data_IF_684757361342
#
_entry.id   IF_684757361342
#
_cell.length_a   1.000
_cell.length_b   1.000
_cell.length_c   1.000
_cell.angle_alpha   90.00
_cell.angle_beta   90.00
_cell.angle_gamma   90.00
#
_symmetry.space_group_name_H-M   'P 1'
#
loop_
_entity.id
_entity.type
_entity.pdbx_description
1 polymer ?
#
# COMPACT_ATOMS: atom_id res chain seq x y z
N UNK A 1 7.81 14.23 -10.16
CA UNK A 1 9.58 14.24 -10.37
C UNK A 1 10.17 15.27 -9.07
N UNK A 2 9.02 16.64 -9.25
CA UNK A 2 9.52 17.55 -8.51
C UNK A 2 9.86 17.30 -6.69
N UNK A 3 8.30 16.44 -6.20
CA UNK A 3 8.55 15.83 -5.05
C UNK A 3 8.98 14.86 -4.83
N UNK A 4 9.65 13.80 -5.67
CA UNK A 4 10.51 13.00 -4.96
C UNK A 4 11.84 13.36 -4.67
N UNK A 5 12.24 14.27 -5.79
CA UNK A 5 13.73 15.20 -5.89
C UNK A 5 13.37 15.97 -4.45
N UNK A 6 12.52 16.27 -4.31
CA UNK A 6 12.84 17.31 -2.85
C UNK A 6 12.77 15.95 -1.29
N UNK A 7 11.80 15.09 -1.57
CA UNK A 7 12.12 13.96 -0.73
C UNK A 7 13.66 13.17 -0.45
N UNK A 8 14.06 13.23 -1.07
CA UNK A 8 15.38 12.58 -1.42
C UNK A 8 16.17 13.44 -1.18
N UNK A 9 16.53 15.35 -1.17
CA UNK A 9 16.99 16.19 -0.85
C UNK A 9 16.76 16.86 0.92
N UNK A 10 15.90 16.14 0.95
CA UNK A 10 14.87 16.13 2.68
C UNK A 10 16.10 15.37 3.21
N UNK A 11 15.90 13.58 3.16
CA UNK A 11 16.22 12.92 3.79
C UNK A 11 18.08 12.81 3.78
N UNK A 12 18.84 13.40 2.68
CA UNK A 12 20.08 13.41 3.16
C UNK A 12 20.66 11.94 2.87
N UNK A 13 20.40 10.87 2.44
CA UNK A 13 20.59 9.72 2.87
C UNK A 13 21.39 9.15 1.48
N UNK A 14 23.18 9.21 0.88
CA UNK A 14 23.74 9.34 -0.23
C UNK A 14 23.42 7.53 -0.97
N UNK A 15 22.59 6.61 -0.37
CA UNK A 15 22.25 5.55 -0.74
C UNK A 15 20.60 5.38 -1.15
N UNK A 16 19.98 6.64 -1.28
CA UNK A 16 18.47 7.03 -1.42
C UNK A 16 18.45 7.92 -2.74
N UNK A 17 18.18 6.89 -3.61
CA UNK A 17 17.75 6.91 -5.33
C UNK A 17 15.77 6.67 -5.50
N UNK A 18 15.73 7.81 -6.87
CA UNK A 18 14.46 7.79 -7.22
C UNK A 18 14.41 7.76 -8.51
N UNK A 19 13.18 6.75 -8.65
CA UNK A 19 12.46 6.71 -10.63
C UNK A 19 11.07 7.42 -10.11
N UNK A 20 11.02 8.17 -11.99
CA UNK A 20 9.37 8.20 -12.20
C UNK A 20 8.85 6.74 -12.77
N UNK A 21 7.91 6.22 -12.19
CA UNK A 21 7.15 4.86 -12.94
C UNK A 21 5.81 5.39 -12.58
N UNK A 22 5.20 5.14 -13.84
CA UNK A 22 3.74 4.68 -13.45
C UNK A 22 3.16 3.38 -13.13
N UNK A 23 3.02 3.20 -11.82
CA UNK A 23 2.57 1.61 -11.58
C UNK A 23 1.89 0.58 -12.44
N UNK A 24 0.30 1.80 -12.82
CA UNK A 24 -0.67 0.77 -13.48
C UNK A 24 0.19 0.68 -14.88
N UNK A 25 1.38 0.92 -15.52
CA UNK A 25 1.43 0.96 -16.77
C UNK A 25 2.92 -0.38 -16.25
N UNK A 26 2.17 -1.54 -16.57
CA UNK A 26 3.29 -3.00 -16.46
C UNK A 26 4.74 -2.57 -17.05
N UNK A 27 4.94 -2.23 -18.58
CA UNK A 27 6.23 -1.85 -18.85
C UNK A 27 7.05 -1.18 -18.62
N UNK A 28 6.72 0.00 -17.92
CA UNK A 28 7.37 0.79 -16.68
C UNK A 28 7.72 0.18 -15.52
N UNK A 29 7.14 -0.67 -14.98
CA UNK A 29 7.51 -1.15 -13.81
C UNK A 29 8.07 -2.18 -13.67
N UNK A 30 8.23 -3.00 -14.95
CA UNK A 30 9.12 -4.33 -15.44
C UNK A 30 10.69 -3.49 -15.61
N UNK A 31 10.05 -2.26 -16.34
CA UNK A 31 11.67 -1.71 -17.13
C UNK A 31 12.61 -1.05 -15.82
N UNK A 32 11.82 -0.48 -15.06
CA UNK A 32 12.63 -0.30 -14.02
C UNK A 32 13.14 -0.84 -13.07
N UNK A 33 11.85 -2.21 -12.63
CA UNK A 33 12.71 -3.26 -11.89
C UNK A 33 13.71 -4.27 -12.33
N UNK A 34 13.65 -4.16 -13.96
CA UNK A 34 14.93 -5.08 -14.73
C UNK A 34 16.03 -3.92 -14.50
N UNK A 35 16.33 -2.42 -14.61
CA UNK A 35 17.14 -1.87 -14.67
C UNK A 35 17.78 -2.07 -13.04
N UNK A 36 17.29 -2.02 -12.02
CA UNK A 36 17.34 -1.64 -10.56
C UNK A 36 17.94 -3.46 -10.13
N UNK A 37 17.46 -4.61 -10.53
CA UNK A 37 17.86 -5.83 -10.89
C UNK A 37 19.26 -6.53 -11.39
N UNK A 38 19.59 -5.84 -12.27
CA UNK A 38 20.98 -5.95 -13.05
C UNK A 38 21.99 -5.28 -12.16
N UNK A 39 21.94 -4.64 -11.25
CA UNK A 39 22.73 -3.88 -10.29
C UNK A 39 22.83 -4.53 -9.03
N UNK A 40 21.34 -4.76 -8.08
CA UNK A 40 21.49 -5.09 -6.91
C UNK A 40 20.33 -6.16 -6.87
N UNK A 41 20.04 -6.99 -5.74
CA UNK A 41 18.75 -7.30 -5.50
C UNK A 41 17.64 -6.72 -5.13
N UNK A 42 16.31 -6.75 -4.80
CA UNK A 42 15.05 -6.01 -4.17
C UNK A 42 15.00 -7.30 -3.03
N UNK A 43 15.41 -6.88 -1.59
CA UNK A 43 14.60 -7.55 -0.91
C UNK A 43 13.45 -7.16 -0.17
N UNK A 44 13.19 -5.79 0.12
CA UNK A 44 12.36 -5.25 0.43
C UNK A 44 10.91 -4.34 -0.70
N UNK A 45 10.50 -4.58 -0.72
CA UNK A 45 8.86 -4.26 -1.19
C UNK A 45 7.54 -3.26 -0.70
N UNK A 46 7.64 -2.16 -0.74
CA UNK A 46 6.27 -1.90 -0.18
C UNK A 46 5.41 -1.05 -1.10
N UNK A 47 4.54 -1.73 -1.38
CA UNK A 47 3.35 -1.23 -2.23
C UNK A 47 2.40 -0.03 -1.53
N UNK A 48 2.76 0.97 -1.27
CA UNK A 48 1.90 2.21 -0.65
C UNK A 48 1.17 3.39 -1.34
N UNK A 49 1.96 3.16 -2.96
CA UNK A 49 1.30 4.29 -3.73
C UNK A 49 -0.57 3.54 -4.04
N UNK A 50 -1.02 4.85 -4.32
CA UNK A 50 -2.81 5.01 -4.10
C UNK A 50 -3.31 6.04 -4.00
N UNK A 51 -4.41 6.34 -4.57
CA UNK A 51 -5.25 7.61 -4.94
C UNK A 51 -7.14 6.94 -3.95
N UNK A 52 -7.40 7.78 -3.56
CA UNK A 52 -8.70 8.16 -3.34
C UNK A 52 -10.08 8.14 -4.05
N UNK A 53 -9.45 9.39 -4.96
CA UNK A 53 -10.63 9.42 -5.92
C UNK A 53 -11.42 10.48 -5.60
N UNK A 54 -12.74 10.94 -6.32
CA UNK A 54 -13.82 11.49 -5.82
C UNK A 54 -14.54 10.45 -5.24
N UNK A 55 -15.63 11.31 -4.46
CA UNK A 55 -17.01 10.43 -3.40
C UNK A 55 -17.94 10.76 -4.00
N UNK A 56 -18.83 9.74 -4.03
CA UNK A 56 -19.82 9.33 -4.76
C UNK A 56 -21.03 8.36 -4.84
N UNK A 57 -22.24 8.10 -5.05
CA UNK A 57 -22.98 6.79 -5.14
C UNK A 57 -22.58 6.11 -5.97
N UNK A 58 -22.43 4.92 -5.89
CA UNK A 58 -21.47 3.70 -7.25
C UNK A 58 -22.48 4.47 -8.38
N UNK A 59 -23.91 4.75 -8.74
CA UNK A 59 -24.54 4.87 -9.61
C UNK A 59 -24.88 5.92 -10.51
N UNK A 60 -23.87 6.89 -9.70
CA UNK A 60 -23.76 7.99 -10.58
C UNK A 60 -21.92 8.07 -10.55
N UNK A 61 -21.11 7.51 -10.62
CA UNK A 61 -19.63 7.49 -10.06
C UNK A 61 -19.04 7.33 -11.77
N UNK A 62 -18.57 8.31 -11.92
CA UNK A 62 -17.76 8.23 -13.76
C UNK A 62 -17.01 6.91 -13.49
N UNK A 63 -17.22 6.01 -14.72
CA UNK A 63 -16.22 4.90 -15.05
C UNK A 63 -14.87 4.82 -15.14
N UNK A 64 -14.76 5.83 -15.94
CA UNK A 64 -12.88 6.19 -16.09
C UNK A 64 -12.39 6.59 -15.11
N UNK A 65 -12.67 7.24 -14.13
CA UNK A 65 -12.30 7.43 -12.93
C UNK A 65 -12.07 6.20 -11.89
N UNK A 66 -13.46 5.34 -12.33
CA UNK A 66 -13.63 4.33 -11.36
C UNK A 66 -12.72 3.09 -11.70
N UNK A 67 -11.98 3.00 -13.01
CA UNK A 67 -11.57 2.04 -13.37
C UNK A 67 -9.72 2.90 -13.00
N UNK A 68 -9.81 3.67 -13.56
CA UNK A 68 -8.26 3.94 -12.80
C UNK A 68 -7.84 3.92 -11.65
N UNK A 69 -9.04 4.17 -10.48
CA UNK A 69 -8.44 4.20 -9.13
C UNK A 69 -8.07 2.80 -9.04
N UNK A 70 -8.87 1.72 -9.44
CA UNK A 70 -8.98 0.31 -9.30
C UNK A 70 -7.51 -0.23 -10.06
N UNK A 71 -7.21 0.57 -11.39
CA UNK A 71 -5.94 0.42 -11.76
C UNK A 71 -4.59 0.78 -11.22
N UNK A 72 -4.50 1.97 -10.21
CA UNK A 72 -3.57 2.37 -9.66
C UNK A 72 -3.50 1.50 -8.58
N UNK A 73 -4.51 1.20 -7.35
CA UNK A 73 -4.60 0.81 -6.06
C UNK A 73 -4.51 -0.77 -5.92
N UNK A 74 -4.72 -1.73 -7.42
CA UNK A 74 -4.71 -2.70 -7.13
C UNK A 74 -3.86 -3.27 -8.10
N UNK A 75 -4.13 -3.09 -9.60
CA UNK A 75 -3.26 -3.70 -10.81
C UNK A 75 -1.98 -2.99 -10.86
N UNK A 76 -1.84 -1.24 -10.18
CA UNK A 76 -0.50 -1.08 -9.56
C UNK A 76 0.38 -1.79 -8.74
N UNK A 77 -0.24 -2.26 -7.36
CA UNK A 77 0.61 -3.25 -6.72
C UNK A 77 1.03 -4.67 -7.36
N UNK A 78 -0.02 -5.21 -8.12
CA UNK A 78 0.18 -6.65 -8.73
C UNK A 78 1.10 -6.56 -9.56
N UNK A 79 1.52 -5.16 -10.70
CA UNK A 79 2.67 -4.91 -11.81
C UNK A 79 3.69 -5.05 -10.38
N UNK A 80 3.58 -4.68 -9.61
CA UNK A 80 5.11 -4.32 -8.71
C UNK A 80 5.60 -5.42 -8.15
N UNK A 81 4.66 -6.26 -7.49
CA UNK A 81 4.67 -7.66 -7.34
C UNK A 81 5.14 -8.88 -8.75
N UNK A 82 4.69 -8.77 -9.75
CA UNK A 82 4.67 -9.35 -10.78
C UNK A 82 6.11 -9.21 -11.27
N UNK A 83 6.32 -8.33 -10.92
CA UNK A 83 7.96 -7.61 -11.51
C UNK A 83 8.86 -8.00 -10.95
N UNK A 84 9.05 -7.97 -9.08
CA UNK A 84 10.17 -7.93 -8.33
C UNK A 84 9.84 -9.55 -8.16
N UNK A 85 8.99 -10.23 -7.42
CA UNK A 85 8.91 -11.67 -6.99
C UNK A 85 10.03 -12.48 -7.69
N UNK A 86 10.48 -12.68 -8.89
CA UNK A 86 11.00 -13.44 -9.66
C UNK A 86 12.53 -13.14 -9.14
N UNK A 87 12.98 -11.94 -8.79
CA UNK A 87 13.85 -11.50 -7.89
C UNK A 87 14.11 -12.51 -6.76
N UNK A 88 13.31 -12.35 -5.88
CA UNK A 88 12.96 -12.70 -4.98
C UNK A 88 13.54 -14.26 -4.69
N UNK A 89 12.64 -14.70 -5.82
CA UNK A 89 12.29 -16.19 -5.18
C UNK A 89 13.59 -16.79 -6.06
N UNK A 90 14.51 -15.92 -6.47
CA UNK A 90 15.89 -16.43 -6.74
C UNK A 90 16.96 -16.25 -6.03
N UNK A 91 16.87 -15.33 -5.29
CA UNK A 91 17.76 -15.07 -3.76
C UNK A 91 17.04 -15.74 -2.56
N UNK A 92 15.81 -16.32 -2.76
CA UNK A 92 15.08 -17.06 -1.60
C UNK A 92 14.76 -15.84 -0.33
N UNK A 93 14.64 -14.91 -0.54
CA UNK A 93 14.47 -13.99 0.32
C UNK A 93 13.53 -12.39 0.15
N UNK A 94 12.96 -12.29 0.60
CA UNK A 94 11.58 -10.99 0.45
C UNK A 94 10.91 -10.94 1.48
N UNK A 95 10.66 -9.36 1.38
CA UNK A 95 9.50 -8.85 2.44
C UNK A 95 8.44 -7.69 2.05
N UNK A 96 6.92 -8.13 1.74
CA UNK A 96 6.30 -7.32 0.86
C UNK A 96 5.30 -6.70 1.30
N UNK A 97 5.00 -5.62 1.53
CA UNK A 97 3.91 -4.79 2.70
C UNK A 97 3.25 -4.16 1.92
N UNK A 98 2.00 -4.77 1.72
CA UNK A 98 1.04 -4.08 0.51
C UNK A 98 0.34 -2.99 1.69
N UNK A 99 0.43 -1.87 1.24
CA UNK A 99 -0.77 -0.63 2.50
C UNK A 99 -2.15 -0.80 1.72
N UNK A 100 -2.97 -1.36 2.59
CA UNK A 100 -4.40 -1.84 1.95
C UNK A 100 -4.92 -0.32 2.45
N UNK A 101 -5.98 -0.96 3.61
CA UNK A 101 -6.93 -0.05 4.32
C UNK A 101 -7.97 -0.55 4.96
N UNK A 102 -8.33 0.04 6.13
CA UNK A 102 -10.03 -0.35 6.52
C UNK A 102 -11.39 -0.30 5.22
N UNK A 103 -11.07 0.49 4.62
CA UNK A 103 -12.06 0.11 3.40
C UNK A 103 -12.22 -0.64 2.27
N UNK A 104 -11.06 -1.42 2.60
CA UNK A 104 -10.95 -3.25 1.72
C UNK A 104 -11.45 -3.86 2.89
N UNK A 105 -11.45 -4.08 3.81
CA UNK A 105 -12.11 -4.85 4.56
C UNK A 105 -13.47 -4.46 5.28
N UNK A 106 -13.88 -3.81 5.10
CA UNK A 106 -15.24 -2.97 5.81
C UNK A 106 -16.16 -2.36 4.45
N UNK A 107 -15.77 -1.82 3.36
CA UNK A 107 -15.70 -1.30 2.76
C UNK A 107 -16.37 0.46 3.14
N UNK A 108 -16.67 1.22 2.23
CA UNK A 108 -16.74 2.72 2.57
C UNK A 108 -17.57 3.13 1.78
N UNK A 109 -18.56 3.52 2.12
CA UNK A 109 -20.02 4.23 1.22
C UNK A 109 -19.61 5.85 0.49
N UNK A 110 -20.11 6.04 -0.61
CA UNK A 110 -19.74 6.87 -1.95
C UNK A 110 -18.14 6.75 -1.96
N UNK A 111 -17.35 5.21 -1.90
CA UNK A 111 -16.09 5.10 -2.20
C UNK A 111 -15.74 3.79 -2.91
N UNK A 112 -16.26 3.35 -3.23
CA UNK A 112 -16.67 1.85 -3.98
C UNK A 112 -15.35 1.78 -4.33
N UNK A 113 -15.10 2.63 -5.66
CA UNK A 113 -13.92 1.59 -6.64
C UNK A 113 -12.32 1.62 -5.45
N UNK A 114 -12.06 2.81 -4.56
CA UNK A 114 -11.22 2.71 -3.69
C UNK A 114 -11.09 1.66 -2.59
N UNK A 115 -12.41 1.10 -2.53
CA UNK A 115 -12.88 0.28 -1.14
C UNK A 115 -12.26 -1.19 -2.28
N UNK A 116 -12.91 -1.10 -3.45
CA UNK A 116 -12.80 -2.52 -4.27
C UNK A 116 -11.16 -2.42 -4.76
N UNK A 117 -10.27 -1.19 -4.71
CA UNK A 117 -8.94 -1.90 -5.48
C UNK A 117 -8.29 -2.07 -3.79
N UNK A 118 -8.74 -2.04 -2.65
CA UNK A 118 -7.96 -2.05 -1.16
C UNK A 118 -8.36 -3.37 -0.91
N UNK A 119 -9.52 -3.71 -1.41
CA UNK A 119 -10.12 -5.23 -1.24
C UNK A 119 -9.20 -6.40 -1.78
N UNK A 120 -9.19 -6.17 -3.64
CA UNK A 120 -8.75 -6.84 -4.35
C UNK A 120 -7.03 -7.14 -3.60
N UNK A 121 -5.98 -6.02 -3.20
CA UNK A 121 -5.05 -5.56 -2.37
C UNK A 121 -4.83 -6.65 -1.70
N UNK A 122 -5.70 -7.24 -0.55
CA UNK A 122 -5.63 -7.97 0.48
C UNK A 122 -6.22 -8.96 0.41
N UNK A 123 -6.86 -9.53 -1.14
CA UNK A 123 -7.17 -11.05 -1.75
C UNK A 123 -5.31 -11.04 -2.17
N UNK A 124 -4.84 -10.24 -3.07
CA UNK A 124 -3.73 -10.26 -3.67
C UNK A 124 -2.46 -10.91 -2.93
N UNK A 125 -2.43 -10.32 -1.54
CA UNK A 125 -1.96 -10.67 -0.32
C UNK A 125 -1.97 -12.05 -0.22
N UNK A 126 -3.07 -12.05 0.24
CA UNK A 126 -3.49 -13.80 0.66
C UNK A 126 -2.85 -14.65 -0.09
N UNK A 127 -3.18 -14.54 -1.28
CA UNK A 127 -2.49 -15.25 -2.53
C UNK A 127 -1.33 -15.23 -2.93
N UNK A 128 -0.99 -14.27 -2.74
CA UNK A 128 0.58 -14.77 -3.20
C UNK A 128 1.73 -15.05 -2.02
N UNK A 129 0.69 -14.56 -0.85
CA UNK A 129 1.89 -15.13 0.49
C UNK A 129 1.44 -16.36 0.38
N UNK A 130 0.59 -17.17 0.16
CA UNK A 130 0.47 -18.48 0.04
C UNK A 130 1.17 -19.63 -0.70
N UNK A 131 1.32 -18.48 -2.41
CA UNK A 131 2.33 -19.18 -3.07
C UNK A 131 3.58 -19.18 -2.93
N UNK A 132 4.07 -18.49 -1.79
CA UNK A 132 5.39 -18.36 -1.52
C UNK A 132 5.33 -18.85 -0.29
N UNK A 133 4.62 -19.51 0.72
CA UNK A 133 5.21 -20.24 2.13
C UNK A 133 6.26 -20.93 1.77
N UNK A 134 6.67 -21.51 1.17
CA UNK A 134 7.43 -22.63 1.01
C UNK A 134 9.16 -21.56 0.94
N UNK A 135 9.33 -20.33 0.98
CA UNK A 135 10.28 -19.67 0.77
C UNK A 135 10.71 -18.78 1.95
N UNK A 136 11.58 -18.14 2.01
CA UNK A 136 11.66 -16.89 2.91
C UNK A 136 11.05 -15.83 2.47
N UNK A 137 10.26 -15.73 2.23
CA UNK A 137 9.34 -14.40 1.38
C UNK A 137 7.83 -14.47 2.03
N UNK A 138 8.03 -13.30 2.52
CA UNK A 138 6.92 -12.98 3.50
C UNK A 138 6.13 -11.64 2.60
N UNK A 139 4.68 -11.99 2.84
CA UNK A 139 3.92 -10.89 1.98
C UNK A 139 2.65 -10.69 2.61
N UNK A 140 2.90 -9.31 3.58
CA UNK A 140 2.11 -8.87 4.45
C UNK A 140 0.85 -7.52 3.96
N UNK A 141 -0.19 -7.71 4.20
CA UNK A 141 -0.85 -6.47 4.16
C UNK A 141 -1.02 -5.76 5.49
N UNK A 142 -1.16 -4.23 5.60
CA UNK A 142 -1.54 -3.43 6.66
C UNK A 142 -2.56 -2.81 6.57
N UNK A 143 -3.81 -2.42 6.69
CA UNK A 143 -5.05 -1.72 6.68
C UNK A 143 -5.12 -0.67 7.21
N UNK A 144 -4.41 0.48 7.43
CA UNK A 144 -4.70 1.50 8.35
C UNK A 144 -6.36 1.99 7.89
N UNK A 145 -6.91 2.98 9.22
CA UNK A 145 -7.57 4.07 9.01
C UNK A 145 -7.18 5.20 8.85
N UNK A 146 -7.88 6.59 9.13
CA UNK A 146 -7.07 7.66 8.66
C UNK A 146 -6.09 8.00 9.83
N UNK A 147 -5.02 8.68 9.27
CA UNK A 147 -3.68 8.58 9.44
C UNK A 147 -3.77 10.03 9.52
N UNK A 148 -2.96 11.33 10.46
CA UNK A 148 -2.88 12.48 10.61
C UNK A 148 -1.79 12.61 9.66
N UNK A 149 -1.85 12.59 8.47
CA UNK A 149 -0.92 13.26 7.42
C UNK A 149 -1.48 14.71 6.88
N UNK A 150 -0.75 15.63 5.97
CA UNK A 150 -1.64 16.63 5.28
C UNK A 150 -2.55 16.42 4.91
N UNK A 151 -2.76 15.55 4.33
CA UNK A 151 -4.42 15.71 4.04
C UNK A 151 -5.23 16.12 4.83
N UNK A 152 -5.25 15.40 6.09
CA UNK A 152 -6.18 16.30 6.81
C UNK A 152 -6.27 17.82 7.24
N UNK A 153 -5.50 18.77 6.46
CA UNK A 153 -4.95 19.97 6.67
C UNK A 153 -5.97 20.67 5.43
N UNK A 154 -6.78 19.76 4.90
CA UNK A 154 -7.34 20.42 3.16
C UNK A 154 -8.85 20.02 3.58
N UNK A 155 -9.29 19.31 4.79
CA UNK A 155 -10.20 18.72 4.91
C UNK A 155 -11.39 19.64 5.89
N UNK A 156 -12.45 19.96 5.37
CA UNK A 156 -13.49 20.34 6.69
C UNK A 156 -13.04 20.28 8.06
N UNK A 157 -13.85 20.72 8.79
CA UNK A 157 -13.44 20.68 10.04
C UNK A 157 -14.84 19.26 10.81
N UNK A 158 -15.59 19.53 9.72
CA UNK A 158 -17.22 18.89 10.31
C UNK A 158 -16.44 17.47 9.35
N UNK A 159 -15.73 17.01 8.47
CA UNK A 159 -15.37 15.76 7.47
C UNK A 159 -14.55 14.98 8.30
N UNK A 160 -13.24 15.61 9.15
CA UNK A 160 -12.48 15.59 10.19
C UNK A 160 -13.23 15.12 11.34
N UNK A 161 -14.06 15.62 11.82
CA UNK A 161 -14.74 15.25 13.07
C UNK A 161 -16.03 13.40 12.78
N UNK A 162 -16.17 13.52 11.39
CA UNK A 162 -17.08 12.42 10.75
C UNK A 162 -15.94 11.17 11.07
N UNK A 163 -14.72 11.24 9.76
CA UNK A 163 -13.81 10.28 10.12
C UNK A 163 -13.57 9.70 11.50
N UNK A 164 -13.00 10.84 12.37
CA UNK A 164 -12.86 10.90 13.97
C UNK A 164 -13.38 9.60 14.63
N UNK A 165 -15.43 10.04 14.15
CA UNK A 165 -16.09 9.63 15.01
C UNK A 165 -16.28 8.06 14.67
N UNK A 166 -15.35 7.75 13.24
CA UNK A 166 -15.20 6.21 13.26
C UNK A 166 -14.31 5.15 13.61
N UNK A 167 -13.59 6.17 14.45
CA UNK A 167 -12.06 5.36 15.34
C UNK A 167 -12.32 5.30 16.68
N UNK A 168 -12.81 3.95 17.29
CA UNK A 168 -13.05 4.07 18.66
C UNK A 168 -12.01 4.41 19.38
N UNK A 169 -10.71 4.00 18.76
CA UNK A 169 -9.21 4.88 19.91
C UNK A 169 -9.32 6.77 20.05
N UNK A 170 -10.61 7.42 19.36
CA UNK A 170 -10.50 8.91 19.25
C UNK A 170 -9.78 9.63 18.92
N UNK A 171 -8.67 9.12 18.52
CA UNK A 171 -7.76 9.85 17.98
C UNK A 171 -7.68 9.09 16.23
N UNK A 172 -6.42 10.11 15.29
CA UNK A 172 -6.14 9.63 14.27
C UNK A 172 -4.98 8.77 14.24
N UNK A 173 -4.73 7.67 13.61
CA UNK A 173 -3.07 6.62 13.37
C UNK A 173 -2.10 8.38 13.25
N UNK A 174 -1.10 7.83 14.33
CA UNK A 174 0.64 8.57 14.16
C UNK A 174 1.07 8.10 13.15
N UNK A 175 2.00 8.74 12.15
CA UNK A 175 2.45 8.21 11.02
C UNK A 175 3.70 7.11 11.74
N UNK A 176 4.43 7.52 12.85
CA UNK A 176 5.47 6.71 13.52
C UNK A 176 4.51 5.42 14.16
N UNK A 177 3.68 4.85 14.67
CA UNK A 177 2.59 3.69 15.09
C UNK A 177 2.69 2.98 13.93
N UNK A 178 2.53 3.58 12.57
CA UNK A 178 2.27 3.30 11.36
C UNK A 178 3.28 2.58 10.79
N UNK A 179 4.66 3.64 10.47
CA UNK A 179 5.79 3.33 10.18
C UNK A 179 6.55 1.86 10.66
N UNK A 180 6.64 2.23 11.95
CA UNK A 180 7.15 1.25 12.81
C UNK A 180 6.63 -0.23 12.65
N UNK A 181 5.08 -0.68 12.28
CA UNK A 181 4.70 -1.71 11.68
C UNK A 181 5.62 -2.25 10.37
N UNK A 182 5.27 -0.87 9.90
CA UNK A 182 5.45 -1.41 8.26
C UNK A 182 7.29 -1.95 8.19
N UNK A 183 8.46 -1.26 9.05
CA UNK A 183 9.44 -1.57 9.24
C UNK A 183 9.77 -3.17 9.89
N UNK A 184 9.03 -3.45 10.92
CA UNK A 184 8.56 -4.90 11.84
C UNK A 184 8.23 -5.78 10.14
N UNK A 185 7.43 -5.76 9.48
CA UNK A 185 6.79 -6.60 8.54
C UNK A 185 7.75 -6.71 7.20
N UNK A 186 8.69 -5.47 7.43
CA UNK A 186 9.68 -5.69 6.36
C UNK A 186 11.35 -6.11 6.77
N UNK A 187 11.46 -6.24 8.30
CA UNK A 187 12.74 -7.12 8.80
C UNK A 187 12.49 -8.23 8.71
N UNK A 188 14.04 -8.99 9.23
CA UNK A 188 14.27 -10.32 9.08
C UNK A 188 13.42 -11.20 10.23
N UNK A 189 12.85 -10.31 11.44
CA UNK A 189 12.15 -10.92 12.79
C UNK A 189 11.12 -11.61 12.00
N UNK A 190 10.31 -10.84 11.19
CA UNK A 190 8.75 -11.41 10.59
C UNK A 190 9.38 -12.62 9.37
N UNK A 191 9.79 -13.46 9.74
CA UNK A 191 9.77 -14.73 9.34
C UNK A 191 8.98 -16.06 9.41
N UNK A 192 7.65 -16.02 9.95
CA UNK A 192 6.46 -16.67 10.17
C UNK A 192 5.30 -15.54 9.86
N UNK A 193 5.29 -15.16 9.15
CA UNK A 193 3.89 -14.12 8.70
C UNK A 193 3.42 -14.07 6.94
N UNK A 194 3.39 -15.44 6.77
CA UNK A 194 3.35 -14.76 4.56
C UNK A 194 2.50 -14.80 4.37
N UNK A 195 1.12 -14.21 4.93
CA UNK A 195 0.21 -13.69 4.37
C UNK A 195 -0.83 -13.13 5.36
N UNK A 196 -0.55 -12.16 6.40
CA UNK A 196 -1.24 -11.50 7.23
C UNK A 196 -1.74 -10.25 6.84
N UNK A 197 -3.18 -10.10 7.50
CA UNK A 197 -3.28 -8.71 6.93
C UNK A 197 -3.54 -8.42 8.33
N UNK A 198 -2.66 -6.35 8.42
CA UNK A 198 -2.65 -6.23 10.46
C UNK A 198 -3.29 -5.39 10.08
N UNK A 199 -4.26 -5.00 11.20
CA UNK A 199 -5.43 -4.07 11.16
C UNK A 199 -4.35 -3.17 11.99
N UNK A 200 -5.09 -1.36 11.52
CA UNK A 200 -4.73 -0.29 12.31
C UNK A 200 -5.69 0.51 11.80
N UNK A 201 -7.04 0.15 12.42
CA UNK A 201 -8.31 0.91 12.51
C UNK A 201 -8.36 1.57 13.65
N UNK A 202 -7.68 1.26 14.79
CA UNK A 202 -7.81 2.01 15.94
C UNK A 202 -9.48 1.11 17.03
N UNK A 203 -9.64 0.22 16.63
CA UNK A 203 -10.71 -0.61 16.65
C UNK A 203 -11.88 -0.40 16.00
N UNK A 204 -11.95 0.26 15.16
CA UNK A 204 -12.43 0.01 13.85
C UNK A 204 -13.70 -1.08 13.21
N UNK A 205 -12.58 -1.56 13.07
CA UNK A 205 -12.70 -2.89 12.21
C UNK A 205 -11.49 -4.38 12.83
N UNK A 206 -12.67 -5.63 13.06
CA UNK A 206 -12.29 -6.27 13.90
C UNK A 206 -11.81 -7.85 13.08
N UNK A 207 -12.07 -7.70 11.85
CA UNK A 207 -11.43 -9.24 11.06
C UNK A 207 -10.28 -8.80 10.31
#
# INVERSE_FOLDING_TARGET
EKLLKSAVDEIKNPNLFYSVVDISNYQDVEKNVTDITSKTNIDILINNAGITGPTGPLWEYDVDMWNKIVQINLMGTFNCCRAIVPNMIKNNYGRIVNVASVAGKDGNANASAYSSGKAGAIGLTKALGKELADKDIAVNAVTPAGAKTRILDQMSKEHVQRMLSKVPRGRFLEIHEFTSLVCWLSSQENSFSPAEVVDRSGGGSTY
#
